data_IF_450351980521
#
_entry.id   IF_450351980521
#
_cell.length_a   1.000
_cell.length_b   1.000
_cell.length_c   1.000
_cell.angle_alpha   90.00
_cell.angle_beta   90.00
_cell.angle_gamma   90.00
#
_symmetry.space_group_name_H-M   'P 1'
#
loop_
_entity.id
_entity.type
_entity.pdbx_description
1 polymer ?
#
# COMPACT_ATOMS: atom_id res chain seq x y z
N UNK A 1 0.38 -7.76 -3.12
CA UNK A 1 0.22 -6.84 -2.73
C UNK A 1 0.94 -6.04 -1.54
N UNK A 2 0.99 -6.72 -0.76
CA UNK A 2 1.52 -6.52 0.87
C UNK A 2 2.66 -6.27 1.04
N UNK A 3 3.52 -7.19 -0.34
CA UNK A 3 4.65 -7.24 -0.15
C UNK A 3 5.83 -6.54 0.54
N UNK A 4 5.61 -5.25 -0.26
CA UNK A 4 6.47 -3.80 -0.17
C UNK A 4 6.52 -3.70 1.25
N UNK A 5 5.28 -3.25 1.30
CA UNK A 5 5.02 -2.72 2.90
C UNK A 5 5.85 -2.37 4.08
N UNK A 6 6.91 -3.49 4.01
CA UNK A 6 7.84 -3.74 5.10
C UNK A 6 9.11 -2.52 5.04
N UNK A 7 9.35 -2.79 3.38
CA UNK A 7 10.24 -2.18 2.76
C UNK A 7 10.59 -0.39 2.77
N UNK A 8 8.89 0.26 2.83
CA UNK A 8 8.47 1.10 2.61
C UNK A 8 8.18 1.94 4.12
N UNK A 9 7.91 1.25 4.77
CA UNK A 9 7.33 1.30 6.26
C UNK A 9 8.82 1.52 7.42
N UNK A 10 9.73 0.77 6.69
CA UNK A 10 11.07 0.87 7.54
C UNK A 10 11.70 1.79 6.90
N UNK A 11 11.82 1.85 5.96
CA UNK A 11 12.72 2.91 4.90
C UNK A 11 12.35 4.69 5.45
N UNK A 12 10.94 4.83 5.24
CA UNK A 12 10.26 6.11 5.86
C UNK A 12 10.88 6.33 7.74
N UNK A 13 10.71 5.18 8.27
CA UNK A 13 10.60 5.26 9.68
C UNK A 13 12.54 5.26 9.50
N UNK A 14 13.30 5.18 8.83
CA UNK A 14 14.62 5.41 9.15
C UNK A 14 14.80 6.52 8.67
N UNK A 15 14.10 6.87 7.48
CA UNK A 15 14.13 8.80 6.86
C UNK A 15 13.65 9.56 8.12
N UNK A 16 13.14 9.72 8.77
CA UNK A 16 12.11 9.93 9.99
C UNK A 16 13.74 10.19 10.89
N UNK A 17 13.72 9.10 11.63
CA UNK A 17 15.64 9.22 12.79
C UNK A 17 16.47 9.62 11.90
N UNK A 18 16.93 9.73 10.81
CA UNK A 18 17.85 10.59 10.12
C UNK A 18 18.06 12.01 10.54
N UNK A 19 16.89 12.26 10.26
CA UNK A 19 16.38 14.05 9.77
C UNK A 19 16.26 14.28 10.77
N UNK A 20 15.42 13.62 12.43
CA UNK A 20 15.71 13.93 13.74
C UNK A 20 16.99 14.07 14.27
N UNK A 21 18.05 13.48 13.72
CA UNK A 21 19.21 12.70 14.87
C UNK A 21 20.61 13.78 13.50
N UNK A 22 20.65 13.90 12.07
CA UNK A 22 21.70 14.86 11.86
C UNK A 22 21.16 16.03 11.26
N UNK A 23 21.66 16.97 10.71
CA UNK A 23 21.57 17.89 10.12
C UNK A 23 21.38 16.80 8.28
N UNK A 24 20.60 17.77 7.12
CA UNK A 24 20.61 17.48 6.32
C UNK A 24 21.50 17.58 5.35
N UNK A 25 22.69 18.08 5.29
CA UNK A 25 23.56 18.28 5.00
C UNK A 25 24.84 16.72 5.80
N UNK A 26 24.87 16.73 6.69
CA UNK A 26 25.09 15.42 6.80
C UNK A 26 25.90 14.35 6.40
N UNK A 27 27.24 14.45 6.58
CA UNK A 27 27.88 12.89 5.35
C UNK A 27 27.05 11.87 5.01
N UNK A 28 26.04 11.64 6.08
CA UNK A 28 25.19 10.00 6.68
C UNK A 28 24.47 9.89 5.43
N UNK A 29 23.90 11.16 5.23
CA UNK A 29 23.13 11.26 4.96
C UNK A 29 23.32 11.49 2.37
N UNK A 30 24.37 11.45 2.64
CA UNK A 30 24.83 11.05 0.88
C UNK A 30 25.34 9.71 0.73
N UNK A 31 25.98 9.45 1.98
CA UNK A 31 26.88 8.42 1.71
C UNK A 31 25.74 6.76 0.99
N UNK A 32 26.00 6.51 0.11
CA UNK A 32 25.70 5.11 -0.38
C UNK A 32 26.69 4.87 -1.27
N UNK A 33 26.60 3.12 -1.24
CA UNK A 33 26.78 2.20 -2.19
C UNK A 33 25.95 1.43 -3.26
N UNK A 34 26.23 2.08 -4.48
CA UNK A 34 25.29 1.08 -5.30
C UNK A 34 25.70 -0.38 -5.83
N UNK A 35 24.83 -1.31 -5.75
CA UNK A 35 24.83 -2.34 -5.98
C UNK A 35 24.83 -2.77 -7.36
N UNK A 36 23.27 -2.69 -8.04
CA UNK A 36 22.92 -2.63 -9.39
C UNK A 36 22.40 -1.15 -9.37
N UNK A 37 22.49 -0.99 -10.76
CA UNK A 37 21.46 -0.12 -11.58
C UNK A 37 20.27 -0.75 -12.35
N UNK A 38 19.35 -0.06 -12.06
CA UNK A 38 18.09 -0.86 -13.02
C UNK A 38 17.69 0.43 -13.44
N UNK A 39 17.88 1.49 -14.32
CA UNK A 39 17.94 2.27 -15.03
C UNK A 39 16.88 1.90 -15.97
N UNK A 40 17.13 0.62 -16.92
CA UNK A 40 16.16 0.18 -17.46
C UNK A 40 14.81 -0.06 -17.66
N UNK A 41 14.46 -0.02 -16.28
CA UNK A 41 13.13 -0.08 -15.42
C UNK A 41 12.76 1.20 -15.43
N UNK A 42 13.25 1.76 -14.48
CA UNK A 42 12.82 3.46 -14.51
C UNK A 42 14.24 4.28 -14.35
N UNK A 43 14.67 5.47 -15.35
CA UNK A 43 15.42 6.12 -15.13
C UNK A 43 16.04 6.60 -13.59
N UNK A 44 17.57 6.49 -13.32
CA UNK A 44 18.23 6.28 -11.39
C UNK A 44 17.68 5.62 -10.68
N UNK A 45 16.78 4.30 -10.92
CA UNK A 45 16.58 3.31 -9.84
C UNK A 45 17.36 2.75 -10.19
N UNK A 46 18.20 2.37 -8.87
CA UNK A 46 19.07 1.41 -8.56
C UNK A 46 18.92 0.61 -7.24
N UNK A 47 19.82 -0.68 -6.65
CA UNK A 47 19.60 -1.11 -5.13
C UNK A 47 20.90 -0.64 -4.97
N UNK A 48 21.05 0.27 -3.82
CA UNK A 48 21.91 0.74 -3.00
C UNK A 48 21.86 0.52 -1.67
N UNK A 49 22.97 0.44 -1.06
CA UNK A 49 23.15 0.47 0.78
C UNK A 49 23.24 1.77 0.97
N UNK A 50 22.75 2.31 2.04
CA UNK A 50 22.49 3.75 2.40
C UNK A 50 22.62 4.02 4.21
N UNK A 51 22.12 4.67 4.68
CA UNK A 51 22.31 4.60 6.05
C UNK A 51 20.34 4.54 6.42
N UNK A 52 19.75 4.67 5.42
CA UNK A 52 18.40 4.38 5.34
C UNK A 52 17.78 2.79 5.45
N UNK A 53 18.64 2.36 4.75
CA UNK A 53 18.89 0.59 4.41
C UNK A 53 19.60 0.08 6.09
N UNK A 54 20.54 0.44 6.51
CA UNK A 54 21.46 0.04 7.56
C UNK A 54 19.98 -0.05 8.32
N UNK A 55 20.00 1.40 8.95
CA UNK A 55 18.42 1.32 9.85
C UNK A 55 17.02 0.77 9.66
N UNK A 56 16.94 0.67 8.66
CA UNK A 56 15.84 0.12 8.19
C UNK A 56 15.37 -1.49 8.26
N UNK A 57 16.65 -2.06 7.58
CA UNK A 57 17.13 -3.43 8.49
C UNK A 57 17.10 -3.61 9.53
N UNK A 58 17.82 -2.92 10.48
CA UNK A 58 17.59 -3.32 11.63
C UNK A 58 16.14 -3.11 12.55
N UNK A 59 15.35 -1.91 11.86
CA UNK A 59 13.83 -2.15 12.54
C UNK A 59 12.75 -3.08 12.16
N UNK A 60 13.58 -3.43 11.10
CA UNK A 60 12.85 -4.80 10.40
C UNK A 60 13.21 -6.03 10.81
N UNK A 61 14.50 -6.28 11.69
CA UNK A 61 14.96 -7.38 12.74
C UNK A 61 14.30 -7.58 13.75
N UNK A 62 14.28 -6.19 14.18
CA UNK A 62 13.64 -5.81 15.93
C UNK A 62 11.94 -6.44 15.83
N UNK A 63 11.52 -6.01 14.52
CA UNK A 63 9.99 -6.23 14.36
C UNK A 63 9.48 -7.77 13.82
N UNK A 64 10.86 -8.46 13.50
CA UNK A 64 11.05 -9.77 13.45
C UNK A 64 11.05 -10.44 14.65
N UNK A 65 11.84 -9.91 15.14
CA UNK A 65 12.19 -10.59 16.37
C UNK A 65 10.83 -10.61 17.71
N UNK A 66 10.03 -9.75 17.15
CA UNK A 66 9.38 -9.27 18.37
C UNK A 66 7.84 -10.43 17.74
N UNK A 67 7.72 -10.56 16.25
CA UNK A 67 6.79 -11.47 15.93
C UNK A 67 6.88 -12.65 15.90
N UNK A 68 7.97 -13.17 15.88
CA UNK A 68 9.10 -14.42 16.08
C UNK A 68 8.61 -14.89 17.74
N UNK A 69 8.61 -14.50 18.41
CA UNK A 69 8.08 -14.48 19.87
C UNK A 69 6.99 -14.59 19.96
N UNK A 70 5.65 -15.16 19.22
CA UNK A 70 4.72 -15.50 19.30
C UNK A 70 2.93 -14.44 19.19
N UNK A 71 2.40 -14.70 19.30
CA UNK A 71 0.66 -13.57 18.83
C UNK A 71 1.04 -12.89 20.22
N UNK A 72 0.56 -13.43 21.42
CA UNK A 72 0.51 -12.46 22.33
C UNK A 72 1.52 -11.58 22.53
N UNK A 73 2.78 -11.44 22.05
CA UNK A 73 3.87 -10.40 22.02
C UNK A 73 3.90 -9.60 21.24
N UNK A 74 3.17 -9.95 20.17
CA UNK A 74 2.99 -9.13 18.70
C UNK A 74 1.83 -7.98 18.78
N UNK A 75 0.48 -8.75 19.61
CA UNK A 75 -0.63 -8.70 20.04
C UNK A 75 -0.58 -6.96 20.89
N UNK A 76 0.28 -7.18 21.69
CA UNK A 76 0.52 -6.01 22.36
C UNK A 76 1.63 -5.26 22.27
N UNK A 77 2.10 -5.39 21.33
CA UNK A 77 3.56 -4.24 21.04
C UNK A 77 2.52 -3.61 19.71
N UNK A 78 1.73 -4.24 19.12
CA UNK A 78 0.58 -3.73 17.90
C UNK A 78 -0.42 -2.81 18.43
N UNK A 79 -0.91 -3.01 19.46
CA UNK A 79 -2.12 -2.17 20.42
C UNK A 79 -1.49 -0.91 20.62
N UNK A 80 -0.32 -1.16 21.27
CA UNK A 80 0.91 0.25 21.91
C UNK A 80 0.95 1.31 20.82
N UNK A 81 1.64 0.56 19.77
CA UNK A 81 2.01 1.71 18.88
C UNK A 81 0.70 1.79 17.76
N UNK A 82 -0.73 1.18 18.01
CA UNK A 82 -1.93 1.83 17.09
C UNK A 82 -2.06 3.04 17.86
N UNK A 83 -2.39 3.19 19.00
CA UNK A 83 -2.91 3.80 19.91
C UNK A 83 -1.76 4.86 19.48
N UNK A 84 -0.57 4.80 20.31
CA UNK A 84 0.61 6.16 19.76
C UNK A 84 0.02 6.91 18.96
N UNK A 85 0.01 6.04 17.29
CA UNK A 85 0.47 6.49 16.06
C UNK A 85 -1.19 7.02 15.48
N UNK A 86 -2.21 6.51 16.29
CA UNK A 86 -3.16 6.66 15.68
C UNK A 86 -4.09 8.19 16.15
N UNK A 87 -4.16 8.22 17.67
CA UNK A 87 -3.97 9.12 18.34
C UNK A 87 -3.81 11.14 17.72
N UNK A 88 -2.27 11.50 17.27
CA UNK A 88 -2.30 12.47 16.78
C UNK A 88 -2.74 12.64 15.55
N UNK A 89 -3.14 11.85 14.73
CA UNK A 89 -3.98 11.74 13.24
C UNK A 89 -5.01 11.68 13.76
N UNK A 90 -5.93 11.45 14.48
CA UNK A 90 -7.52 11.72 14.13
C UNK A 90 -7.45 13.09 14.79
N UNK A 91 -6.16 13.58 16.12
CA UNK A 91 -6.50 14.88 16.37
C UNK A 91 -6.14 15.98 15.41
N UNK A 92 -5.30 15.98 14.36
CA UNK A 92 -4.59 16.56 13.22
C UNK A 92 -6.30 16.47 12.43
N UNK A 93 -6.91 15.75 12.11
CA UNK A 93 -8.12 15.85 11.30
C UNK A 93 -9.46 16.19 11.90
N UNK A 94 -9.31 16.37 13.11
CA UNK A 94 -10.38 17.02 14.57
C UNK A 94 -10.44 18.51 14.59
N UNK A 95 -9.35 18.66 15.33
CA UNK A 95 -8.94 20.07 15.57
C UNK A 95 -9.37 21.00 14.39
N UNK A 96 -8.68 21.20 13.56
CA UNK A 96 -9.23 21.96 12.24
C UNK A 96 -10.91 22.21 12.17
N UNK A 97 -11.34 21.30 12.37
CA UNK A 97 -13.04 21.11 11.87
C UNK A 97 -13.44 21.98 13.27
N UNK A 98 -12.90 21.91 14.39
CA UNK A 98 -13.37 22.02 15.58
C UNK A 98 -13.57 23.53 15.60
N UNK A 99 -11.94 24.15 15.16
CA UNK A 99 -11.60 25.85 15.75
C UNK A 99 -12.36 26.27 14.45
N UNK A 100 -12.55 25.67 13.46
CA UNK A 100 -12.80 26.26 11.96
C UNK A 100 -11.74 26.67 11.02
N UNK A 101 -10.57 26.08 11.57
CA UNK A 101 -9.52 26.83 10.87
C UNK A 101 -8.83 25.57 9.46
N UNK A 102 -9.79 25.95 8.77
CA UNK A 102 -9.42 25.26 7.60
C UNK A 102 -10.28 25.86 6.43
N UNK A 103 -9.44 27.05 6.16
CA UNK A 103 -9.59 28.07 4.85
C UNK A 103 -10.26 27.45 3.76
N UNK A 104 -11.67 27.06 3.20
CA UNK A 104 -11.77 26.82 1.97
C UNK A 104 -11.21 27.56 0.47
N UNK A 105 -10.42 28.50 0.90
CA UNK A 105 -9.44 28.99 -0.81
C UNK A 105 -8.56 28.08 -0.43
N UNK A 106 -8.00 27.25 0.25
CA UNK A 106 -7.12 26.49 0.01
C UNK A 106 -7.47 24.89 -0.21
N UNK A 107 -8.99 24.87 -0.33
CA UNK A 107 -9.39 23.53 -1.16
C UNK A 107 -10.17 23.87 -2.43
N UNK A 108 -10.92 25.68 -2.79
CA UNK A 108 -11.32 25.44 -3.80
C UNK A 108 -10.66 26.83 -4.71
N UNK A 109 -11.05 26.42 -5.77
CA UNK A 109 -11.36 25.30 -6.86
C UNK A 109 -11.20 24.25 -6.85
N UNK A 110 -11.64 22.97 -7.10
CA UNK A 110 -11.15 21.68 -7.03
C UNK A 110 -10.98 21.40 -8.30
N UNK A 111 -9.45 22.23 -8.96
CA UNK A 111 -9.17 21.67 -10.49
C UNK A 111 -7.70 21.06 -10.55
N UNK A 112 -7.89 20.67 -12.05
CA UNK A 112 -6.56 19.56 -12.22
C UNK A 112 -5.14 20.85 -11.76
N UNK A 113 -3.67 20.44 -11.28
CA UNK A 113 -2.86 20.82 -11.02
C UNK A 113 -2.25 20.76 -12.37
N UNK A 114 -1.83 21.98 -12.77
CA UNK A 114 -1.56 22.71 -13.76
C UNK A 114 0.06 23.61 -13.87
N UNK A 115 0.63 24.21 -15.07
CA UNK A 115 1.35 24.84 -14.13
C UNK A 115 1.73 25.91 -15.99
N UNK A 116 2.01 26.95 -15.43
CA UNK A 116 2.47 28.39 -16.88
C UNK A 116 3.87 27.83 -16.95
N UNK A 117 4.34 28.98 -18.20
CA UNK A 117 5.26 29.03 -19.05
C UNK A 117 6.63 28.94 -18.15
N UNK A 118 6.02 29.69 -16.90
CA UNK A 118 7.00 29.79 -16.27
C UNK A 118 7.46 28.82 -14.42
N UNK A 119 6.56 28.37 -14.22
CA UNK A 119 6.62 26.63 -13.35
C UNK A 119 5.48 27.19 -12.49
N UNK A 120 5.05 28.43 -12.79
CA UNK A 120 3.84 28.69 -11.64
C UNK A 120 2.43 27.50 -11.40
N UNK A 121 2.11 27.62 -10.37
CA UNK A 121 0.95 26.89 -10.36
C UNK A 121 -0.17 27.66 -10.81
N UNK A 122 -0.76 27.10 -11.77
CA UNK A 122 -2.45 27.69 -12.30
C UNK A 122 -2.88 26.61 -12.26
N UNK A 123 -4.42 26.48 -12.21
CA UNK A 123 -5.73 26.63 -11.99
C UNK A 123 -5.61 25.58 -13.48
N UNK A 124 -5.89 23.99 -13.24
CA UNK A 124 -5.58 23.45 -14.61
C UNK A 124 -7.16 23.10 -15.51
N UNK A 125 -7.31 22.75 -16.51
CA UNK A 125 -8.90 22.38 -17.23
C UNK A 125 -8.96 20.46 -16.75
N UNK A 126 -10.55 20.53 -16.98
CA UNK A 126 -10.29 19.36 -17.50
C UNK A 126 -10.85 18.20 -17.81
N UNK A 127 -9.99 18.55 -18.98
CA UNK A 127 -9.25 17.75 -20.24
C UNK A 127 -8.88 16.42 -19.95
N UNK A 128 -8.27 15.52 -21.19
CA UNK A 128 -8.37 14.07 -20.96
C UNK A 128 -6.67 13.87 -19.73
N UNK A 129 -5.77 15.52 -19.91
CA UNK A 129 -4.80 15.33 -19.16
C UNK A 129 -5.45 15.48 -17.69
N UNK A 130 -6.31 16.29 -17.63
CA UNK A 130 -6.06 16.49 -16.14
C UNK A 130 -7.32 15.65 -15.71
N UNK A 131 -8.37 14.89 -16.37
CA UNK A 131 -8.34 13.12 -15.68
C UNK A 131 -7.49 11.98 -15.67
N UNK A 132 -6.60 12.19 -16.25
CA UNK A 132 -5.16 11.84 -16.06
C UNK A 132 -4.59 11.28 -14.92
N UNK A 133 -4.32 12.70 -14.63
CA UNK A 133 -3.61 13.23 -13.20
C UNK A 133 -4.67 13.19 -11.88
N UNK A 134 -5.74 13.33 -12.10
CA UNK A 134 -6.78 12.70 -11.14
C UNK A 134 -6.82 11.11 -10.99
N UNK A 135 -6.85 10.19 -12.14
CA UNK A 135 -6.71 8.97 -12.09
C UNK A 135 -5.18 8.60 -11.17
N UNK A 136 -4.58 9.26 -11.78
CA UNK A 136 -3.05 8.69 -10.85
C UNK A 136 -2.90 9.04 -9.52
N UNK A 137 -4.18 10.09 -8.79
CA UNK A 137 -3.79 10.70 -7.37
C UNK A 137 -5.04 10.02 -6.60
N UNK A 138 -6.00 9.20 -7.37
CA UNK A 138 -7.36 8.42 -7.08
C UNK A 138 -6.25 6.39 -6.93
N UNK A 139 -5.63 6.67 -7.85
CA UNK A 139 -4.77 5.31 -7.75
C UNK A 139 -3.85 5.10 -7.04
N UNK A 140 -3.09 6.16 -6.62
CA UNK A 140 -2.09 5.95 -5.19
C UNK A 140 -3.13 6.18 -4.01
N UNK A 141 -3.79 7.13 -3.63
CA UNK A 141 -4.52 7.11 -2.84
C UNK A 141 -5.24 5.70 -2.59
N UNK A 142 -5.90 5.08 -3.47
CA UNK A 142 -6.28 3.54 -3.16
C UNK A 142 -5.19 2.69 -2.15
N UNK A 143 -3.78 3.27 -2.54
CA UNK A 143 -2.71 2.43 -1.03
C UNK A 143 -3.00 2.78 0.21
N UNK A 144 -3.07 3.62 0.67
CA UNK A 144 -3.58 3.96 1.70
C UNK A 144 -4.82 3.88 2.31
N UNK A 145 -5.94 3.26 1.83
CA UNK A 145 -6.96 2.62 2.60
C UNK A 145 -6.68 1.10 2.36
N UNK A 146 -5.83 0.66 1.86
CA UNK A 146 -5.78 -1.10 2.16
C UNK A 146 -4.91 -1.16 3.42
N UNK A 147 -5.28 -3.04 4.04
CA UNK A 147 -4.67 -3.12 5.50
C UNK A 147 -6.02 -3.33 6.47
N UNK A 148 -7.15 -2.88 6.30
CA UNK A 148 -7.95 -3.21 6.76
C UNK A 148 -8.54 -4.64 7.15
N UNK A 149 -8.43 -5.32 6.03
CA UNK A 149 -8.79 -6.38 5.64
C UNK A 149 -7.54 -7.58 6.71
N UNK A 150 -6.81 -6.90 6.76
CA UNK A 150 -5.62 -8.04 7.50
C UNK A 150 -6.30 -8.98 8.71
N UNK A 151 -7.46 -8.43 9.30
CA UNK A 151 -8.15 -9.06 10.06
C UNK A 151 -8.62 -10.53 9.81
N UNK A 152 -8.62 -10.88 8.41
CA UNK A 152 -8.40 -11.84 8.17
C UNK A 152 -7.77 -13.02 7.79
N UNK A 153 -6.43 -12.40 8.12
CA UNK A 153 -5.55 -13.42 8.54
C UNK A 153 -5.18 -13.97 10.07
N UNK A 154 -6.34 -13.35 10.62
CA UNK A 154 -6.36 -13.50 12.57
C UNK A 154 -7.93 -14.21 12.69
N UNK A 155 -8.20 -14.83 11.46
CA UNK A 155 -9.28 -15.73 11.67
C UNK A 155 -9.03 -16.69 12.52
N UNK A 156 -8.47 -17.62 12.94
CA UNK A 156 -8.43 -18.48 13.72
C UNK A 156 -7.70 -18.37 15.36
N UNK A 157 -7.53 -16.90 15.42
CA UNK A 157 -7.09 -16.28 16.50
C UNK A 157 -7.78 -15.59 17.53
N UNK A 158 -9.20 -15.21 16.88
CA UNK A 158 -9.95 -14.64 17.81
C UNK A 158 -10.98 -16.08 18.16
N UNK A 159 -11.62 -15.15 19.50
CA UNK A 159 -12.29 -15.81 20.00
C UNK A 159 -13.58 -16.42 19.59
N UNK A 160 -14.73 -15.55 19.13
CA UNK A 160 -15.53 -15.75 17.82
C UNK A 160 -15.04 -15.56 16.95
N UNK A 161 -14.68 -16.21 15.96
CA UNK A 161 -14.30 -15.64 14.57
C UNK A 161 -15.23 -15.58 13.61
N UNK A 162 -16.52 -16.01 13.78
CA UNK A 162 -17.65 -15.78 13.04
C UNK A 162 -18.07 -14.14 13.00
N UNK A 163 -18.01 -13.62 14.61
CA UNK A 163 -18.21 -12.40 14.73
C UNK A 163 -17.60 -10.97 14.46
N UNK A 164 -16.24 -11.55 15.41
CA UNK A 164 -15.20 -10.59 15.39
C UNK A 164 -14.29 -10.27 14.51
N UNK A 165 -14.27 -11.04 13.24
CA UNK A 165 -13.82 -10.84 11.79
C UNK A 165 -14.59 -9.83 11.27
N UNK A 166 -16.02 -10.19 10.84
CA UNK A 166 -17.04 -9.17 11.03
C UNK A 166 -16.27 -7.78 11.88
N UNK A 167 -16.85 -7.52 12.65
CA UNK A 167 -16.39 -6.17 13.56
C UNK A 167 -15.30 -5.85 13.42
N UNK A 168 -14.37 -6.42 13.18
CA UNK A 168 -13.24 -5.90 13.02
C UNK A 168 -12.90 -5.22 11.68
N UNK A 169 -13.11 -5.71 10.60
CA UNK A 169 -13.08 -5.49 9.70
C UNK A 169 -14.15 -4.01 9.01
N UNK A 170 -15.06 -4.01 9.58
CA UNK A 170 -16.08 -3.15 9.15
C UNK A 170 -15.51 -1.92 10.24
N UNK A 171 -15.11 -2.26 11.46
CA UNK A 171 -14.92 -0.56 11.91
C UNK A 171 -13.33 -0.39 11.85
N UNK A 172 -12.64 -0.80 11.72
CA UNK A 172 -11.39 -0.49 10.95
C UNK A 172 -11.92 0.18 9.63
N UNK A 173 -12.37 -0.28 8.88
CA UNK A 173 -12.27 0.52 7.19
C UNK A 173 -13.70 1.66 7.57
N UNK A 174 -14.56 1.77 8.59
CA UNK A 174 -14.93 3.33 9.08
C UNK A 174 -13.95 3.96 9.19
N UNK A 175 -12.83 3.16 10.24
CA UNK A 175 -12.00 4.44 10.48
C UNK A 175 -10.83 4.55 9.72
N UNK A 176 -10.83 4.27 8.52
CA UNK A 176 -10.06 4.49 7.57
C UNK A 176 -10.49 5.40 6.72
N UNK A 177 -12.17 4.99 6.57
CA UNK A 177 -12.63 6.19 5.58
C UNK A 177 -12.51 7.81 6.56
N UNK A 178 -12.59 7.96 7.45
CA UNK A 178 -12.71 9.05 8.50
C UNK A 178 -11.44 9.39 8.32
N UNK A 179 -9.96 8.62 9.07
CA UNK A 179 -9.05 9.32 8.88
C UNK A 179 -8.38 9.66 7.69
N UNK A 180 -8.57 9.10 6.88
CA UNK A 180 -8.09 9.02 5.19
C UNK A 180 -9.21 10.20 4.36
N UNK A 181 -10.24 10.77 5.09
CA UNK A 181 -11.13 11.61 4.96
C UNK A 181 -10.27 13.08 5.09
N UNK A 182 -9.94 12.92 6.47
CA UNK A 182 -9.95 14.27 7.32
C UNK A 182 -8.80 14.72 7.46
N UNK A 183 -7.81 13.85 7.45
CA UNK A 183 -6.36 14.17 7.59
C UNK A 183 -6.11 15.09 6.34
N UNK A 184 -5.66 14.25 5.34
CA UNK A 184 -5.81 15.39 4.03
C UNK A 184 -6.27 16.31 3.88
N UNK A 185 -7.93 16.44 4.32
CA UNK A 185 -8.35 18.07 3.72
C UNK A 185 -7.71 18.97 5.42
N UNK A 186 -7.37 18.29 6.10
CA UNK A 186 -6.71 19.31 6.90
C UNK A 186 -5.19 19.62 6.54
N UNK A 187 -4.71 18.92 6.11
CA UNK A 187 -2.85 18.90 5.84
C UNK A 187 -3.09 20.51 4.56
N UNK A 188 -4.23 20.11 3.70
CA UNK A 188 -4.45 20.73 2.16
C UNK A 188 -4.85 22.21 2.59
N UNK A 189 -6.12 22.35 3.71
CA UNK A 189 -6.05 23.75 4.45
C UNK A 189 -5.38 24.67 5.08
N UNK A 190 -4.62 23.74 6.06
CA UNK A 190 -3.27 24.38 6.58
C UNK A 190 -2.11 24.96 5.71
N UNK A 191 -1.91 23.76 5.07
CA UNK A 191 -0.91 24.34 3.69
C UNK A 191 -0.98 25.10 2.56
N UNK A 192 -2.21 25.17 1.75
CA UNK A 192 -2.40 25.04 0.26
C UNK A 192 -1.81 24.30 -0.25
N UNK A 193 -2.24 24.43 -1.97
CA UNK A 193 -1.40 23.69 -2.78
C UNK A 193 0.04 24.19 -2.43
N UNK A 194 0.09 25.25 -2.96
CA UNK A 194 1.37 25.45 -3.05
C UNK A 194 1.87 26.53 -3.79
N UNK A 195 3.14 27.22 -4.18
CA UNK A 195 3.29 28.05 -5.04
C UNK A 195 4.92 28.17 -5.24
N UNK A 196 5.12 28.23 -6.51
CA UNK A 196 6.70 28.49 -6.97
C UNK A 196 7.30 29.50 -6.10
N UNK A 197 8.31 29.60 -5.19
CA UNK A 197 9.49 29.88 -4.49
C UNK A 197 10.43 30.23 -5.41
N UNK A 198 11.30 29.02 -5.84
CA UNK A 198 12.44 29.51 -6.34
C UNK A 198 12.50 28.66 -7.95
N UNK A 199 12.64 29.45 -8.91
CA UNK A 199 12.84 28.88 -10.34
C UNK A 199 14.14 27.95 -10.14
N UNK A 200 13.48 27.22 -11.35
CA UNK A 200 14.22 25.88 -11.95
C UNK A 200 15.67 26.96 -12.58
N UNK A 201 16.87 26.70 -12.29
CA UNK A 201 17.98 27.31 -12.83
C UNK A 201 18.91 25.97 -13.94
N UNK A 202 18.93 26.52 -15.31
CA UNK A 202 20.29 25.47 -16.30
C UNK A 202 20.83 26.44 -16.33
N UNK A 203 22.24 25.06 -16.07
CA UNK A 203 23.66 25.92 -17.10
C UNK A 203 23.66 26.16 -18.60
N UNK A 204 24.65 26.93 -18.96
CA UNK A 204 24.86 26.91 -20.38
C UNK A 204 24.33 25.82 -21.47
N UNK A 205 24.47 24.80 -20.86
CA UNK A 205 24.17 23.77 -22.20
C UNK A 205 22.83 23.42 -21.59
N UNK A 206 22.29 24.01 -21.24
CA UNK A 206 20.19 23.90 -20.65
C UNK A 206 19.82 22.49 -19.80
N UNK A 207 20.96 21.84 -19.07
CA UNK A 207 20.82 20.79 -18.18
C UNK A 207 20.53 21.77 -16.93
N UNK A 208 19.52 21.00 -15.63
CA UNK A 208 18.86 21.31 -14.75
C UNK A 208 19.87 21.45 -13.36
N UNK A 209 20.84 22.78 -12.91
CA UNK A 209 21.41 22.54 -11.93
C UNK A 209 20.87 22.42 -11.08
N UNK A 210 19.62 23.48 -10.64
CA UNK A 210 18.69 23.32 -9.45
C UNK A 210 17.41 23.45 -9.87
N UNK A 211 16.73 22.42 -9.22
CA UNK A 211 15.45 22.07 -9.54
C UNK A 211 14.35 23.28 -8.86
N UNK A 212 12.71 23.53 -9.58
CA UNK A 212 12.00 24.28 -9.18
C UNK A 212 11.55 23.84 -7.71
N UNK A 213 11.96 24.91 -6.97
CA UNK A 213 11.17 24.94 -5.04
C UNK A 213 9.62 25.58 -5.06
N UNK A 214 8.92 24.35 -4.51
CA UNK A 214 7.60 24.80 -4.54
C UNK A 214 7.42 24.81 -3.15
N UNK A 215 6.48 25.59 -2.45
CA UNK A 215 5.91 25.66 -0.42
C UNK A 215 4.34 25.04 -0.64
N UNK A 216 4.10 25.22 0.56
CA UNK A 216 2.59 23.99 0.43
C UNK A 216 2.67 22.78 0.44
N UNK A 217 1.80 22.21 -0.23
CA UNK A 217 1.47 20.91 -0.63
C UNK A 217 2.51 20.32 -1.48
N UNK A 218 3.17 21.11 -2.51
CA UNK A 218 3.99 20.44 -3.27
C UNK A 218 5.67 20.91 -2.79
N UNK A 219 5.89 21.17 -1.66
CA UNK A 219 7.49 21.08 -1.57
C UNK A 219 8.04 19.44 -0.87
N UNK A 220 9.00 19.81 -1.59
CA UNK A 220 9.41 18.39 -1.63
C UNK A 220 9.77 17.68 0.24
N UNK A 221 9.71 18.82 0.82
CA UNK A 221 9.64 17.91 2.39
C UNK A 221 7.97 17.22 2.71
N UNK A 222 7.06 17.41 1.73
CA UNK A 222 6.38 16.75 2.08
C UNK A 222 6.00 15.88 0.78
N UNK A 223 6.51 16.18 -0.16
CA UNK A 223 6.43 15.01 -1.45
C UNK A 223 7.02 14.14 -0.83
N UNK A 224 8.34 14.21 -0.33
CA UNK A 224 9.48 12.87 0.86
C UNK A 224 8.55 12.35 1.84
N UNK A 225 7.77 12.85 2.87
CA UNK A 225 6.86 12.83 3.81
C UNK A 225 7.73 13.23 5.35
N UNK A 226 9.13 14.18 5.09
CA UNK A 226 9.96 13.86 6.22
C UNK A 226 9.48 15.34 6.51
N UNK A 227 8.48 16.32 6.32
CA UNK A 227 8.04 17.41 6.92
C UNK A 227 6.48 17.13 7.11
N UNK A 228 5.84 15.66 7.32
CA UNK A 228 4.79 16.19 7.88
C UNK A 228 5.02 16.15 9.68
N UNK A 229 6.09 15.82 10.35
CA UNK A 229 5.75 15.96 12.02
C UNK A 229 5.77 17.52 11.70
N UNK A 230 6.28 18.05 10.98
CA UNK A 230 6.51 19.97 11.49
C UNK A 230 4.60 20.61 11.16
N UNK A 231 4.25 19.60 10.29
CA UNK A 231 2.61 20.21 9.62
C UNK A 231 2.14 19.62 11.10
N UNK A 232 1.97 18.83 11.50
CA UNK A 232 1.21 17.89 12.55
C UNK A 232 1.55 19.07 13.73
N UNK A 233 2.62 19.36 14.32
CA UNK A 233 2.86 20.43 15.47
C UNK A 233 2.17 21.48 14.70
N UNK A 234 2.30 22.15 13.75
CA UNK A 234 1.84 23.69 13.16
C UNK A 234 0.27 23.75 13.58
N UNK A 235 -0.19 22.44 12.67
CA UNK A 235 -2.32 22.27 12.90
C UNK A 235 -2.14 22.34 14.19
N UNK A 236 -1.66 21.82 15.09
CA UNK A 236 -1.97 21.36 16.78
C UNK A 236 -1.76 22.56 17.06
N UNK A 237 -0.89 23.82 16.97
CA UNK A 237 -0.46 25.06 18.04
C UNK A 237 0.44 24.64 18.44
N UNK A 238 1.42 23.86 17.76
CA UNK A 238 2.77 23.18 18.52
C UNK A 238 3.98 23.97 17.84
N UNK A 239 5.32 24.19 18.75
CA UNK A 239 6.48 24.49 18.70
C UNK A 239 7.46 23.35 18.19
N UNK A 240 9.03 23.42 17.61
CA UNK A 240 9.77 22.33 17.41
C UNK A 240 9.52 21.33 18.19
N UNK A 241 9.78 21.37 19.78
CA UNK A 241 9.41 20.44 20.43
C UNK A 241 8.34 19.24 19.89
N UNK A 242 7.16 20.23 19.88
CA UNK A 242 6.28 18.84 19.45
C UNK A 242 6.39 18.24 18.30
N UNK A 243 6.93 19.04 17.56
CA UNK A 243 7.44 18.04 16.13
C UNK A 243 8.27 17.09 16.36
N UNK A 244 9.23 17.10 17.10
CA UNK A 244 9.98 15.83 17.74
C UNK A 244 8.90 14.84 18.47
N UNK A 245 8.02 14.99 19.32
CA UNK A 245 7.22 13.96 19.78
C UNK A 245 6.49 13.49 18.77
N UNK A 246 5.93 14.50 17.46
CA UNK A 246 5.73 13.43 16.83
C UNK A 246 6.25 12.74 15.50
N UNK A 247 7.57 12.88 15.18
CA UNK A 247 8.47 12.08 14.55
C UNK A 247 8.75 11.10 15.61
N UNK A 248 8.73 10.74 16.77
CA UNK A 248 8.67 9.38 17.20
C UNK A 248 7.39 9.04 16.71
N UNK A 249 6.16 9.37 17.08
CA UNK A 249 4.76 8.82 17.13
C UNK A 249 4.52 8.44 15.54
N UNK A 250 5.34 9.30 14.29
CA UNK A 250 5.09 8.77 13.08
C UNK A 250 5.81 7.47 13.33
N UNK A 251 7.36 7.05 13.90
CA UNK A 251 8.11 6.05 13.35
C UNK A 251 7.37 5.29 14.43
N UNK A 252 6.52 5.15 15.19
CA UNK A 252 6.30 3.78 15.88
C UNK A 252 4.44 3.73 15.03
N UNK A 253 4.19 4.83 14.45
CA UNK A 253 3.11 4.33 13.45
C UNK A 253 3.54 3.22 12.95
N UNK A 254 4.83 3.62 11.75
CA UNK A 254 5.35 2.90 10.47
C UNK A 254 5.62 1.54 11.04
N UNK A 255 6.10 1.72 12.23
CA UNK A 255 6.49 0.01 12.54
C UNK A 255 5.63 -0.68 13.27
N UNK A 256 4.45 0.20 13.84
CA UNK A 256 3.18 -0.91 13.64
C UNK A 256 2.48 -1.37 12.14
N UNK A 257 2.53 -0.95 10.72
CA UNK A 257 2.23 -0.84 9.76
C UNK A 257 3.40 -1.92 9.15
N UNK A 258 4.57 -1.84 9.92
CA UNK A 258 5.64 -2.97 9.42
C UNK A 258 5.24 -4.48 10.20
N UNK A 259 4.87 -4.41 11.47
CA UNK A 259 4.29 -5.60 12.55
C UNK A 259 3.08 -5.93 11.67
N UNK A 260 2.21 -4.93 11.64
CA UNK A 260 0.85 -5.71 11.19
C UNK A 260 1.03 -6.20 9.51
N UNK A 261 1.67 -5.89 8.81
CA UNK A 261 2.07 -6.89 7.54
C UNK A 261 2.92 -7.50 7.33
N UNK A 262 3.99 -7.64 8.34
CA UNK A 262 4.93 -8.90 8.71
C UNK A 262 4.16 -10.38 9.27
N UNK A 263 3.20 -9.93 10.10
CA UNK A 263 2.53 -10.96 10.86
C UNK A 263 1.49 -11.39 9.71
N UNK A 264 0.69 -10.10 9.18
CA UNK A 264 -0.18 -10.67 7.63
C UNK A 264 0.14 -11.44 7.07
N UNK A 265 1.24 -10.90 6.32
CA UNK A 265 2.21 -12.05 4.82
C UNK A 265 2.39 -12.94 5.38
N UNK A 266 2.72 -13.17 6.41
CA UNK A 266 3.44 -14.50 7.04
C UNK A 266 2.35 -15.25 7.25
N UNK A 267 1.46 -15.08 7.33
CA UNK A 267 0.22 -16.45 7.63
C UNK A 267 -0.68 -16.16 6.15
N UNK A 268 -0.23 -15.37 5.64
CA UNK A 268 -0.90 -15.81 3.87
C UNK A 268 -0.07 -16.99 3.40
N UNK A 269 1.26 -16.53 3.80
CA UNK A 269 2.16 -17.50 2.55
C UNK A 269 1.92 -18.93 3.82
N UNK A 270 2.13 -18.67 4.81
CA UNK A 270 1.53 -20.17 5.24
C UNK A 270 0.61 -20.94 4.92
N UNK A 271 -0.27 -19.98 4.90
CA UNK A 271 -2.24 -20.80 4.67
C UNK A 271 -1.59 -21.36 3.02
N UNK A 272 -1.21 -20.08 2.10
CA UNK A 272 -1.25 -20.56 0.93
C UNK A 272 -0.30 -21.72 0.53
N UNK A 273 0.69 -22.14 1.52
CA UNK A 273 1.60 -23.46 1.69
C UNK A 273 0.90 -24.12 1.89
N UNK A 274 0.02 -24.30 3.08
CA UNK A 274 -0.83 -25.69 3.60
C UNK A 274 -2.20 -25.75 2.40
N UNK A 275 -2.50 -25.08 1.48
CA UNK A 275 -3.05 -25.00 0.63
C UNK A 275 -2.80 -25.59 -0.61
N UNK A 276 -2.00 -25.63 -0.68
CA UNK A 276 -1.04 -26.25 -1.90
C UNK A 276 -0.74 -25.08 -3.23
N UNK A 277 -0.78 -24.29 -2.60
CA UNK A 277 -0.84 -23.03 -3.85
C UNK A 277 0.70 -22.88 -3.76
N UNK A 278 1.77 -22.65 -2.81
CA UNK A 278 2.80 -22.32 -2.62
C UNK A 278 3.84 -23.23 -2.25
N UNK A 279 5.03 -22.99 -2.20
CA UNK A 279 5.83 -24.02 -1.71
C UNK A 279 5.98 -24.60 -0.64
N UNK A 280 6.04 -25.79 0.04
CA UNK A 280 5.68 -26.99 1.02
C UNK A 280 6.52 -25.82 2.46
N UNK A 281 7.72 -25.45 2.30
CA UNK A 281 8.99 -24.89 3.17
C UNK A 281 7.85 -24.16 3.92
N UNK A 282 7.45 -23.06 3.29
CA UNK A 282 6.69 -22.11 4.17
C UNK A 282 5.89 -22.23 5.02
N UNK A 283 5.06 -23.80 5.27
CA UNK A 283 4.48 -24.27 6.38
C UNK A 283 4.84 -24.31 7.58
N UNK A 284 6.17 -24.09 7.53
CA UNK A 284 7.17 -23.96 8.80
C UNK A 284 7.01 -22.92 9.56
N UNK A 285 6.74 -24.15 11.06
CA UNK A 285 6.63 -23.13 11.83
C UNK A 285 7.33 -23.13 13.93
N UNK A 286 7.12 -22.39 14.48
CA UNK A 286 8.73 -22.39 15.56
C UNK A 286 7.72 -22.66 16.45
N UNK A 287 8.13 -23.25 17.82
CA UNK A 287 7.61 -23.77 18.98
C UNK A 287 6.93 -22.83 19.42
N UNK A 288 6.64 -21.33 19.49
CA UNK A 288 5.62 -20.71 19.45
C UNK A 288 4.16 -20.30 18.71
N UNK A 289 4.82 -21.42 17.53
CA UNK A 289 3.63 -21.10 16.93
C UNK A 289 3.47 -20.05 15.58
N UNK A 290 4.53 -19.93 15.39
CA UNK A 290 4.91 -18.68 14.66
C UNK A 290 5.43 -19.47 12.99
N UNK A 291 4.88 -19.03 12.20
CA UNK A 291 5.19 -19.18 10.68
C UNK A 291 6.67 -18.56 10.53
N UNK A 292 7.70 -19.41 11.01
CA UNK A 292 9.19 -18.82 10.62
C UNK A 292 9.50 -18.76 9.44
N UNK A 293 9.52 -19.51 8.56
CA UNK A 293 10.00 -20.13 7.14
C UNK A 293 9.11 -19.13 6.21
N UNK A 294 8.10 -19.16 6.37
CA UNK A 294 7.32 -17.40 5.55
C UNK A 294 8.04 -16.22 6.04
N UNK A 295 8.02 -16.24 7.58
CA UNK A 295 8.53 -14.72 8.24
C UNK A 295 9.70 -14.37 7.18
N UNK A 296 11.12 -15.58 7.54
CA UNK A 296 12.03 -15.45 6.76
C UNK A 296 12.20 -14.62 5.19
N UNK A 297 11.08 -15.81 4.74
CA UNK A 297 10.98 -15.30 2.93
C UNK A 297 10.64 -14.30 2.42
N UNK A 298 9.68 -13.32 3.52
CA UNK A 298 9.24 -12.31 3.23
C UNK A 298 10.24 -11.12 4.10
N UNK A 299 11.12 -11.41 5.06
CA UNK A 299 11.81 -10.54 5.40
C UNK A 299 13.39 -9.92 4.68
N UNK A 300 13.72 -11.73 4.01
CA UNK A 300 14.45 -11.14 2.62
C UNK A 300 14.20 -10.69 1.54
N UNK A 301 13.11 -10.68 1.34
CA UNK A 301 11.93 -10.01 -0.09
C UNK A 301 12.00 -8.72 0.32
N UNK A 302 11.59 -8.64 1.44
CA UNK A 302 11.53 -7.03 1.42
C UNK A 302 12.79 -5.58 2.08
N UNK A 303 14.00 -6.89 2.57
CA UNK A 303 15.82 -6.26 2.79
C UNK A 303 15.99 -6.01 1.23
N UNK A 304 15.35 -7.00 -0.18
CA UNK A 304 15.91 -6.52 -1.41
C UNK A 304 15.25 -5.80 -1.96
N UNK A 305 13.97 -5.14 -1.57
CA UNK A 305 13.09 -3.95 -1.85
C UNK A 305 13.79 -2.66 -0.94
N UNK A 306 14.20 -3.46 0.17
CA UNK A 306 13.97 -1.77 0.80
C UNK A 306 15.77 -1.24 0.04
N UNK A 307 16.44 -1.27 -0.28
CA UNK A 307 17.87 -1.59 -0.98
C UNK A 307 17.39 -0.71 -2.67
N UNK A 308 16.18 -0.93 -2.82
CA UNK A 308 15.42 0.30 -4.12
C UNK A 308 15.79 1.93 -3.82
N UNK A 309 16.67 2.42 -5.00
CA UNK A 309 16.55 3.86 -4.38
C UNK A 309 15.02 4.96 -4.49
N UNK A 310 14.13 4.44 -5.02
CA UNK A 310 12.69 4.84 -5.47
C UNK A 310 11.54 4.18 -4.70
N UNK A 311 10.99 4.75 -3.93
CA UNK A 311 9.91 3.95 -2.83
C UNK A 311 8.69 4.44 -3.23
N UNK A 312 8.81 5.46 -3.99
CA UNK A 312 7.14 6.11 -4.21
C UNK A 312 7.20 5.27 -5.59
N UNK A 313 8.05 4.78 -6.28
CA UNK A 313 7.92 3.82 -7.52
C UNK A 313 7.24 2.68 -6.91
N UNK A 314 8.36 1.94 -5.86
CA UNK A 314 7.84 0.89 -5.20
C UNK A 314 6.61 0.56 -5.01
N UNK A 315 6.16 1.30 -3.95
CA UNK A 315 4.65 1.77 -3.43
C UNK A 315 3.71 1.95 -4.66
N UNK A 316 3.97 2.59 -5.74
CA UNK A 316 3.01 2.91 -7.28
C UNK A 316 2.72 1.30 -7.91
N UNK A 317 4.16 0.46 -8.03
CA UNK A 317 4.03 -1.09 -8.35
C UNK A 317 2.80 -2.02 -7.63
N UNK A 318 3.71 -1.93 -6.34
CA UNK A 318 2.88 -2.86 -5.30
C UNK A 318 0.92 -2.49 -5.47
N UNK A 319 0.79 -0.74 -5.69
CA UNK A 319 -0.74 -0.82 -5.92
C UNK A 319 -1.14 -1.44 -7.00
N UNK A 320 -0.44 -1.81 -8.29
CA UNK A 320 -1.19 -1.97 -9.70
C UNK A 320 -1.21 -3.82 -8.63
N UNK A 321 -0.73 -4.59 -8.45
CA UNK A 321 -0.92 -5.67 -7.37
C UNK A 321 -2.25 -5.79 -6.13
N UNK A 322 -2.31 -4.34 -5.77
CA UNK A 322 -3.41 -4.49 -4.90
C UNK A 322 -4.83 -4.41 -5.60
N UNK A 323 -4.59 -3.45 -6.05
CA UNK A 323 -5.95 -3.04 -6.99
C UNK A 323 -6.39 -4.41 -8.03
N UNK A 324 -5.68 -5.15 -8.54
CA UNK A 324 -5.96 -6.45 -8.91
C UNK A 324 -6.39 -8.17 -8.04
N UNK A 325 -6.09 -7.54 -6.78
CA UNK A 325 -6.26 -8.53 -5.61
C UNK A 325 -8.00 -8.10 -5.67
N UNK A 326 -7.92 -6.31 -5.10
CA UNK A 326 -9.21 -6.62 -4.68
C UNK A 326 -10.62 -6.32 -6.05
N UNK A 327 -10.17 -5.84 -7.50
CA UNK A 327 -10.84 -6.47 -8.49
C UNK A 327 -11.70 -8.10 -8.19
N UNK A 328 -10.32 -8.82 -8.13
CA UNK A 328 -10.36 -10.54 -8.07
C UNK A 328 -11.26 -10.47 -6.97
N UNK A 329 -11.01 -10.11 -5.95
CA UNK A 329 -11.91 -10.53 -4.46
C UNK A 329 -13.54 -9.63 -4.42
N UNK A 330 -13.86 -9.16 -4.96
CA UNK A 330 -15.18 -8.56 -4.70
C UNK A 330 -16.08 -9.23 -5.90
N UNK A 331 -15.06 -9.32 -7.32
CA UNK A 331 -15.93 -10.55 -8.34
C UNK A 331 -16.29 -11.48 -8.10
N UNK A 332 -15.53 -12.03 -7.30
CA UNK A 332 -15.45 -13.58 -6.03
C UNK A 332 -16.77 -13.83 -5.34
N UNK A 333 -16.81 -12.78 -4.55
CA UNK A 333 -17.86 -12.71 -3.85
C UNK A 333 -19.26 -12.40 -4.52
N UNK A 334 -19.61 -12.36 -5.39
CA UNK A 334 -20.54 -12.49 -6.11
C UNK A 334 -20.66 -14.03 -7.16
N UNK A 335 -20.03 -14.02 -7.18
CA UNK A 335 -19.78 -15.65 -8.22
C UNK A 335 -19.63 -16.62 -7.06
N UNK A 336 -18.87 -16.72 -6.47
CA UNK A 336 -19.01 -17.54 -4.69
C UNK A 336 -21.02 -17.82 -4.53
N UNK A 337 -21.12 -16.98 -4.41
CA UNK A 337 -22.95 -16.87 -4.68
C UNK A 337 -23.97 -17.34 -5.55
N UNK A 338 -23.57 -17.56 -6.72
CA UNK A 338 -23.77 -18.25 -7.62
C UNK A 338 -23.54 -19.97 -7.11
N UNK A 339 -22.32 -20.02 -7.41
CA UNK A 339 -21.66 -21.21 -7.12
C UNK A 339 -22.34 -22.12 -5.80
N UNK A 340 -22.54 -21.39 -4.44
CA UNK A 340 -22.33 -22.05 -3.27
C UNK A 340 -23.53 -21.22 -3.03
N UNK A 341 -24.96 -21.44 -2.67
CA UNK A 341 -26.38 -20.33 -2.63
C UNK A 341 -26.41 -20.65 -1.11
N UNK A 342 -26.23 -21.80 -1.15
CA UNK A 342 -26.90 -22.72 0.11
C UNK A 342 -25.58 -22.61 1.28
N UNK A 343 -24.61 -22.21 1.16
CA UNK A 343 -23.53 -21.98 2.06
C UNK A 343 -23.82 -21.34 2.99
N UNK A 344 -23.52 -21.93 4.16
CA UNK A 344 -23.32 -21.40 5.58
C UNK A 344 -22.59 -19.72 5.67
N UNK A 345 -23.07 -18.32 5.65
CA UNK A 345 -22.49 -17.25 5.94
C UNK A 345 -22.38 -16.51 7.35
N UNK A 346 -21.55 -16.49 7.90
CA UNK A 346 -21.79 -15.76 9.37
C UNK A 346 -22.44 -14.21 9.06
N UNK A 347 -21.86 -13.52 8.05
CA UNK A 347 -22.97 -12.60 7.70
C UNK A 347 -22.58 -12.40 5.95
N UNK A 348 -24.14 -12.66 5.82
CA UNK A 348 -24.51 -12.99 4.47
C UNK A 348 -24.60 -10.66 3.98
N UNK A 349 -23.26 -10.58 3.41
CA UNK A 349 -23.97 -8.78 3.04
C UNK A 349 -24.86 -8.18 1.77
N UNK A 350 -25.45 -7.15 1.83
CA UNK A 350 -26.52 -6.88 1.24
C UNK A 350 -25.94 -6.78 -0.35
N UNK A 351 -27.10 -7.81 -1.34
CA UNK A 351 -26.78 -7.38 -2.46
C UNK A 351 -26.38 -6.25 -3.09
N UNK A 352 -26.88 -5.31 -2.97
CA UNK A 352 -26.43 -3.78 -3.45
C UNK A 352 -25.43 -3.51 -2.98
N UNK A 353 -24.65 -3.51 -2.00
CA UNK A 353 -23.80 -3.46 -1.40
C UNK A 353 -22.10 -4.18 -2.32
N UNK A 354 -23.13 -5.68 -2.89
CA UNK A 354 -21.92 -6.35 -3.37
C UNK A 354 -21.95 -5.33 -5.22
N UNK A 355 -23.00 -5.31 -5.75
CA UNK A 355 -23.08 -4.54 -6.94
C UNK A 355 -22.22 -3.20 -6.76
N UNK A 356 -22.29 -2.93 -5.84
CA UNK A 356 -21.52 -1.19 -5.71
C UNK A 356 -20.47 -1.61 -5.46
N UNK A 357 -19.97 -2.47 -5.10
CA UNK A 357 -18.50 -3.01 -4.66
C UNK A 357 -17.31 -3.61 -6.13
N UNK A 358 -18.55 -4.27 -6.67
CA UNK A 358 -18.28 -4.85 -7.79
C UNK A 358 -18.08 -3.60 -8.93
N UNK A 359 -18.92 -2.69 -9.15
CA UNK A 359 -18.62 -1.76 -9.88
C UNK A 359 -17.70 -1.04 -9.76
N UNK A 360 -17.61 -0.23 -8.09
CA UNK A 360 -16.47 0.56 -8.26
C UNK A 360 -14.54 0.00 -8.56
N UNK A 361 -15.08 -1.71 -8.33
CA UNK A 361 -13.55 -2.75 -8.63
C UNK A 361 -13.55 -2.37 -10.42
N UNK A 362 -14.54 -2.53 -11.34
CA UNK A 362 -14.40 -1.88 -12.65
C UNK A 362 -13.73 -0.18 -12.31
N UNK A 363 -14.28 0.64 -12.34
CA UNK A 363 -13.56 1.72 -11.50
C UNK A 363 -12.18 2.36 -11.21
N UNK A 364 -11.75 1.54 -10.60
CA UNK A 364 -10.15 1.10 -10.07
C UNK A 364 -9.74 0.77 -10.70
N UNK A 365 -10.00 -0.26 -12.06
CA UNK A 365 -9.26 -0.61 -12.91
C UNK A 365 -8.83 0.16 -13.95
N UNK A 366 -10.03 0.81 -14.20
CA UNK A 366 -9.35 2.26 -15.10
C UNK A 366 -8.46 3.65 -14.89
N UNK A 367 -9.03 3.70 -13.20
CA UNK A 367 -8.25 4.59 -12.66
C UNK A 367 -6.67 4.18 -12.41
N UNK A 368 -6.52 2.50 -12.37
CA UNK A 368 -5.21 1.79 -12.46
C UNK A 368 -4.56 2.27 -14.05
N UNK A 369 -5.39 1.73 -14.72
CA UNK A 369 -4.90 1.90 -16.61
C UNK A 369 -5.00 3.15 -16.74
N UNK A 370 -5.29 4.35 -16.36
CA UNK A 370 -4.97 6.08 -16.77
C UNK A 370 -4.00 6.61 -15.78
N UNK A 371 -3.34 6.06 -14.54
CA UNK A 371 -3.26 6.39 -13.58
C UNK A 371 -2.09 6.04 -12.70
N UNK A 372 -1.62 4.82 -13.24
CA UNK A 372 -0.45 4.34 -12.11
C UNK A 372 0.76 4.71 -12.83
N UNK A 373 0.93 5.15 -14.86
CA UNK A 373 2.32 5.48 -15.06
C UNK A 373 2.40 7.29 -14.67
N UNK A 374 1.91 7.70 -14.36
CA UNK A 374 1.74 9.78 -13.50
C UNK A 374 2.78 8.79 -12.45
N UNK A 375 3.09 7.87 -11.96
CA UNK A 375 4.40 7.77 -10.71
C UNK A 375 5.60 7.39 -11.31
N UNK A 376 5.82 6.93 -12.55
CA UNK A 376 6.86 6.75 -13.24
C UNK A 376 6.42 5.78 -14.46
N UNK A 377 7.13 6.36 -15.45
CA UNK A 377 7.43 4.91 -16.53
C UNK A 377 7.73 3.72 -16.60
N UNK A 378 6.34 2.91 -17.12
CA UNK A 378 6.51 1.04 -16.49
C UNK A 378 6.01 0.87 -15.34
N UNK A 379 5.61 1.81 -14.39
CA UNK A 379 4.82 1.49 -12.86
C UNK A 379 3.74 0.33 -13.46
N UNK A 380 2.79 0.31 -14.30
CA UNK A 380 1.55 -0.11 -14.68
C UNK A 380 2.19 -2.01 -14.84
N UNK A 381 3.62 -2.15 -16.15
CA UNK A 381 3.88 -3.10 -16.78
C UNK A 381 4.71 -3.76 -15.07
N UNK A 382 5.72 -3.23 -14.50
CA UNK A 382 5.98 -3.67 -13.45
C UNK A 382 5.15 -4.18 -12.58
N UNK A 383 4.07 -3.39 -12.32
CA UNK A 383 3.64 -3.92 -11.57
C UNK A 383 2.36 -5.35 -11.65
N UNK A 384 2.04 -5.31 -12.97
CA UNK A 384 1.47 -6.39 -13.51
C UNK A 384 2.37 -7.64 -13.41
N UNK A 385 3.60 -7.41 -13.86
CA UNK A 385 4.52 -8.61 -13.38
C UNK A 385 4.87 -9.39 -12.57
N UNK A 386 4.71 -8.00 -11.45
CA UNK A 386 5.12 -8.21 -9.91
C UNK A 386 4.24 -9.12 -9.61
N UNK A 387 3.02 -9.24 -9.85
CA UNK A 387 1.50 -9.91 -9.35
C UNK A 387 1.51 -11.46 -10.43
N UNK A 388 1.77 -11.19 -11.72
CA UNK A 388 2.00 -12.63 -12.42
C UNK A 388 3.24 -13.77 -12.28
N UNK A 389 4.24 -13.05 -11.15
CA UNK A 389 5.09 -14.02 -10.69
C UNK A 389 4.55 -15.03 -10.07
N UNK A 390 3.64 -15.40 -9.26
CA UNK A 390 2.44 -16.13 -8.18
C UNK A 390 2.27 -17.27 -9.45
N UNK A 391 2.07 -16.99 -10.64
CA UNK A 391 1.46 -17.90 -11.10
C UNK A 391 2.72 -19.12 -11.42
N UNK A 392 3.68 -18.39 -12.29
CA UNK A 392 4.91 -19.77 -12.80
C UNK A 392 5.25 -20.76 -11.26
N UNK A 393 5.29 -20.07 -10.08
CA UNK A 393 4.70 -20.98 -8.70
C UNK A 393 4.01 -21.57 -7.87
N UNK A 394 2.74 -21.38 -8.63
CA UNK A 394 1.78 -22.27 -8.64
C UNK A 394 1.66 -23.27 -9.10
N UNK A 395 1.96 -23.27 -10.78
CA UNK A 395 2.09 -24.09 -11.51
C UNK A 395 3.59 -25.32 -11.48
N UNK A 396 4.62 -24.72 -11.00
CA UNK A 396 5.51 -25.47 -9.86
C UNK A 396 4.78 -26.15 -8.87
N UNK A 397 4.62 -26.01 -7.98
CA UNK A 397 3.79 -26.54 -6.93
C UNK A 397 2.85 -27.57 -7.16
N UNK A 398 1.98 -26.67 -7.73
CA UNK A 398 0.57 -27.90 -8.30
C UNK A 398 0.52 -28.78 -8.92
N UNK A 399 1.23 -28.32 -10.22
CA UNK A 399 1.50 -29.50 -11.34
C UNK A 399 2.70 -30.65 -11.15
N UNK A 400 3.58 -29.41 -10.63
CA UNK A 400 5.03 -30.31 -11.05
C UNK A 400 5.04 -31.39 -9.73
N UNK A 401 4.70 -30.48 -8.36
CA UNK A 401 5.23 -31.42 -7.02
C UNK A 401 3.77 -32.30 -6.86
N UNK A 402 2.68 -31.50 -6.43
CA UNK A 402 1.78 -32.14 -6.20
C UNK A 402 1.03 -33.35 -7.28
N UNK A 403 1.24 -32.89 -7.96
CA UNK A 403 0.55 -33.93 -9.36
C UNK A 403 -0.55 -33.45 -9.81
N UNK A 404 -1.23 -31.99 -10.17
CA UNK A 404 -2.58 -31.94 -10.15
C UNK A 404 -3.59 -32.19 -9.28
N UNK A 405 -3.44 -32.64 -7.78
CA UNK A 405 -4.00 -32.98 -6.57
C UNK A 405 -3.95 -31.77 -5.44
N UNK A 406 -4.78 -31.36 -5.15
CA UNK A 406 -4.78 -30.50 -3.97
C UNK A 406 -4.92 -30.88 -2.35
N UNK A 407 -4.40 -30.43 -1.66
CA UNK A 407 -4.18 -30.90 -0.01
C UNK A 407 -5.65 -32.00 0.32
N UNK A 408 -5.32 -32.64 1.17
CA UNK A 408 -7.03 -33.46 1.46
C UNK A 408 -7.74 -32.02 2.31
N UNK A 409 -7.19 -31.29 3.54
CA UNK A 409 -7.79 -30.38 4.05
C UNK A 409 -8.56 -29.23 2.87
N UNK A 410 -7.79 -29.06 2.08
CA UNK A 410 -8.40 -27.72 1.13
C UNK A 410 -9.55 -28.52 0.59
N UNK A 411 -9.33 -29.75 -0.04
CA UNK A 411 -10.19 -30.58 -0.77
C UNK A 411 -11.53 -30.49 0.15
N UNK A 412 -11.37 -31.21 1.51
CA UNK A 412 -12.71 -30.51 2.35
C UNK A 412 -13.33 -29.80 2.43
N UNK A 413 -12.29 -28.67 2.99
CA UNK A 413 -12.93 -27.31 3.45
C UNK A 413 -13.47 -26.98 1.82
N UNK A 414 -13.12 -27.24 0.65
CA UNK A 414 -13.73 -26.84 -0.65
C UNK A 414 -14.91 -27.87 -0.97
N UNK A 415 -15.15 -28.71 -0.80
CA UNK A 415 -16.11 -29.84 -0.52
C UNK A 415 -16.19 -30.53 -2.07
N UNK A 416 -14.73 -30.60 -2.40
CA UNK A 416 -14.39 -31.12 -3.54
C UNK A 416 -14.50 -32.61 -3.41
N UNK A 417 -14.80 -33.67 -4.55
CA UNK A 417 -14.32 -34.82 -4.38
C UNK A 417 -13.01 -35.54 -4.94
N UNK A 418 -13.26 -36.44 -4.06
CA UNK A 418 -11.62 -37.74 -4.17
C UNK A 418 -10.63 -37.22 -5.75
N UNK A 419 -11.05 -36.88 -6.85
CA UNK A 419 -10.64 -36.54 -7.71
C UNK A 419 -10.32 -34.75 -7.69
N UNK A 420 -10.71 -34.60 -6.95
CA UNK A 420 -10.73 -32.81 -6.69
C UNK A 420 -11.62 -32.45 -7.96
N UNK A 421 -12.51 -32.40 -7.99
CA UNK A 421 -13.61 -32.34 -9.38
C UNK A 421 -14.43 -31.26 -8.59
N UNK A 422 -14.97 -30.04 -8.93
CA UNK A 422 -15.57 -29.18 -8.97
C UNK A 422 -17.60 -29.65 -8.39
N UNK A 423 -18.08 -29.92 -7.38
CA UNK A 423 -19.03 -30.35 -7.30
C UNK A 423 -20.35 -29.20 -7.87
N UNK A 424 -20.07 -28.60 -7.80
CA UNK A 424 -21.19 -27.03 -8.69
C UNK A 424 -20.30 -25.99 -9.36
N UNK A 425 -20.23 -25.64 -10.38
CA UNK A 425 -19.91 -24.46 -10.86
C UNK A 425 -21.02 -24.03 -11.90
N UNK A 426 -21.73 -23.67 -11.19
CA UNK A 426 -23.42 -22.73 -11.78
C UNK A 426 -22.75 -21.27 -12.43
N UNK A 427 -21.54 -20.69 -11.79
CA UNK A 427 -20.95 -19.62 -12.55
C UNK A 427 -20.29 -19.92 -13.88
N UNK A 428 -20.09 -20.97 -14.49
CA UNK A 428 -19.25 -21.35 -15.48
C UNK A 428 -18.40 -20.51 -16.20
N UNK A 429 -18.56 -19.74 -17.23
CA UNK A 429 -17.88 -19.46 -17.87
C UNK A 429 -17.44 -18.14 -17.31
N UNK A 430 -18.52 -17.54 -16.29
CA UNK A 430 -18.47 -16.10 -15.84
C UNK A 430 -17.14 -15.62 -15.35
N UNK A 431 -16.24 -16.53 -14.15
CA UNK A 431 -15.04 -15.59 -14.09
C UNK A 431 -13.74 -15.82 -14.98
N UNK A 432 -13.74 -16.54 -15.72
CA UNK A 432 -13.13 -15.97 -17.27
C UNK A 432 -13.33 -14.39 -18.02
N UNK A 433 -14.66 -14.67 -17.96
CA UNK A 433 -15.24 -13.12 -18.67
C UNK A 433 -14.85 -11.71 -17.74
N UNK A 434 -14.46 -12.09 -16.34
CA UNK A 434 -14.26 -10.50 -15.37
C UNK A 434 -12.84 -10.67 -15.49
N UNK A 435 -12.30 -11.55 -15.84
CA UNK A 435 -10.43 -11.38 -16.07
C UNK A 435 -10.60 -10.82 -17.09
N UNK A 436 -11.14 -11.38 -18.12
CA UNK A 436 -11.27 -10.87 -19.20
C UNK A 436 -11.23 -9.40 -19.23
N UNK A 437 -12.59 -8.75 -18.94
CA UNK A 437 -13.32 -7.69 -18.92
C UNK A 437 -12.06 -6.60 -18.49
N UNK A 438 -11.60 -7.36 -17.16
CA UNK A 438 -10.77 -6.41 -16.28
C UNK A 438 -9.46 -6.22 -17.41
N UNK A 439 -8.66 -7.17 -17.77
CA UNK A 439 -7.49 -7.11 -18.74
C UNK A 439 -8.17 -5.93 -19.71
N UNK A 440 -8.93 -6.23 -20.51
CA UNK A 440 -9.56 -5.27 -21.73
C UNK A 440 -9.77 -3.71 -21.02
N UNK A 441 -9.97 -3.35 -19.75
CA UNK A 441 -10.44 -2.25 -19.34
C UNK A 441 -8.93 -1.58 -19.06
N UNK A 442 -8.15 -2.64 -18.48
CA UNK A 442 -6.65 -1.70 -17.86
C UNK A 442 -5.85 -1.37 -19.36
N UNK A 443 -6.21 -2.16 -20.41
CA UNK A 443 -5.54 -2.07 -21.27
C UNK A 443 -5.94 -0.92 -22.41
N UNK A 444 -7.16 -0.57 -22.67
CA UNK A 444 -8.42 0.54 -23.67
C UNK A 444 -7.64 2.26 -22.70
N UNK A 445 -7.98 2.01 -20.90
CA UNK A 445 -7.83 2.84 -20.33
C UNK A 445 -6.23 3.18 -20.03
N UNK A 446 -5.63 2.35 -20.15
CA UNK A 446 -3.63 3.02 -20.55
C UNK A 446 -4.06 3.36 -21.91
N UNK A 447 -4.40 3.01 -23.18
CA UNK A 447 -4.19 3.39 -24.19
C UNK A 447 -4.42 5.01 -24.68
N UNK A 448 -5.62 5.40 -23.92
CA UNK A 448 -6.28 6.73 -23.55
C UNK A 448 -5.16 7.82 -23.88
N UNK A 449 -4.63 7.43 -22.83
CA UNK A 449 -3.90 8.43 -22.06
C UNK A 449 -2.25 7.79 -22.31
N UNK A 450 -1.93 7.24 -23.56
CA UNK A 450 -0.36 6.69 -23.93
C UNK A 450 0.17 8.26 -24.78
N UNK A 451 0.20 8.88 -25.20
CA UNK A 451 0.41 9.72 -26.09
C UNK A 451 0.34 11.38 -25.20
N UNK A 452 0.26 11.24 -24.17
CA UNK A 452 0.09 12.52 -23.15
C UNK A 452 1.40 12.06 -21.64
#
# INVERSE_FOLDING_TARGET
AWGPVLAIGSGLAAGYILSALFAPDAVINSWQITLVDLSYLKDGLSLRINATFIIGSALMLVVFAIQNGGILRSARATMIFGLTGLLPLILVGLVPLITGDLPLSNITPLTPLSYDSIGQVIDGEWNLEGWKLMAGGLFIAAWSTYGFETAVCYTREFKNPKSDTFKAIFFSGLLCIAVFSLVPLAFQGHLGLGQLVERETLNSAGQVVAPAVYDGMLSAEIYSGMGVANVLAGILGGDSMFANVFVVMLVLALLLSVMTTMAGSSRTLYQGSIDGMLPGYLSKVNEQGAPTAAMWTNLIVNLVLLSMSDYVFLLAASNVGYIIFNFLNLNAGWIHRLDRPNWERPYRAPTVLIAIGTLLSYVNMVLMGMGANVWGKGTLMSGILLALLVIPIFIWRHYLVDKGVFPKAMREDMSLDENGGDIICRAGILPYLVVLTGILIVFYSSLLVADL
#
